data_IF_689058211922
#
_entry.id   IF_689058211922
#
_cell.length_a   1.000
_cell.length_b   1.000
_cell.length_c   1.000
_cell.angle_alpha   90.00
_cell.angle_beta   90.00
_cell.angle_gamma   90.00
#
_symmetry.space_group_name_H-M   'P 1'
#
loop_
_entity.id
_entity.type
_entity.pdbx_description
1 polymer ?
#
# COMPACT_ATOMS: atom_id res chain seq x y z
N UNK A 1 37.91 -8.43 -37.96
CA UNK A 1 36.60 -8.81 -37.39
C UNK A 1 36.75 -7.82 -36.43
N UNK A 2 36.37 -6.67 -36.28
CA UNK A 2 36.57 -5.79 -35.41
C UNK A 2 35.38 -6.65 -34.07
N UNK A 3 35.74 -6.62 -33.30
CA UNK A 3 35.48 -6.87 -31.29
C UNK A 3 34.83 -5.23 -31.20
N UNK A 4 33.22 -5.18 -31.05
CA UNK A 4 32.88 -4.18 -30.68
C UNK A 4 32.96 -4.64 -29.20
N UNK A 5 33.49 -3.26 -28.58
CA UNK A 5 33.46 -3.36 -27.12
C UNK A 5 32.06 -2.78 -26.49
N UNK A 6 31.51 -4.01 -25.83
CA UNK A 6 30.03 -3.27 -24.83
C UNK A 6 30.82 -2.26 -24.20
N UNK A 7 29.90 -1.38 -24.56
CA UNK A 7 29.43 -0.36 -23.78
C UNK A 7 29.08 -0.42 -22.64
N UNK A 8 30.34 -0.12 -21.52
CA UNK A 8 29.83 -0.59 -20.14
C UNK A 8 28.77 0.74 -19.25
N UNK A 9 27.25 -0.44 -18.98
CA UNK A 9 26.56 0.63 -18.75
C UNK A 9 26.89 1.16 -17.64
N UNK A 10 27.14 2.77 -17.48
CA UNK A 10 27.11 3.42 -16.69
C UNK A 10 26.19 3.39 -15.75
N UNK A 11 26.19 2.40 -14.80
CA UNK A 11 25.10 2.55 -13.38
C UNK A 11 25.66 3.93 -12.79
N UNK A 12 24.37 5.30 -12.86
CA UNK A 12 24.14 6.26 -11.94
C UNK A 12 24.01 5.64 -10.60
N UNK A 13 24.82 5.97 -9.79
CA UNK A 13 24.91 5.29 -8.14
C UNK A 13 23.00 6.16 -8.29
N UNK A 14 22.21 4.69 -7.43
CA UNK A 14 21.04 5.42 -7.33
C UNK A 14 20.99 6.36 -6.09
N UNK A 15 20.91 7.35 -6.23
CA UNK A 15 21.18 8.39 -5.32
C UNK A 15 19.70 7.80 -4.43
N UNK A 16 19.97 7.24 -3.26
CA UNK A 16 19.26 6.67 -2.18
C UNK A 16 17.90 8.48 -2.05
N UNK A 17 16.80 7.93 -2.24
CA UNK A 17 16.11 9.15 -2.21
C UNK A 17 16.32 9.46 -0.62
N UNK A 18 16.69 10.94 -0.06
CA UNK A 18 16.53 11.19 1.20
C UNK A 18 15.08 10.76 2.00
N UNK A 19 15.27 10.07 3.21
CA UNK A 19 14.08 9.59 3.71
C UNK A 19 13.74 8.23 3.54
N UNK A 20 14.13 7.26 2.60
CA UNK A 20 13.69 6.10 2.34
C UNK A 20 14.81 5.34 3.18
N UNK A 21 13.49 4.67 4.23
CA UNK A 21 14.33 3.43 5.10
C UNK A 21 13.88 1.95 4.70
N UNK A 22 14.55 0.64 4.99
CA UNK A 22 13.78 -0.22 4.94
C UNK A 22 14.06 -1.13 6.12
N UNK A 23 13.48 -1.58 6.57
CA UNK A 23 13.38 -2.16 8.30
C UNK A 23 14.45 -3.55 7.59
N UNK A 24 15.15 -4.07 8.69
CA UNK A 24 15.50 -4.88 9.09
C UNK A 24 14.74 -6.44 8.22
N UNK A 25 15.27 -6.84 7.27
CA UNK A 25 14.26 -8.43 6.53
C UNK A 25 14.53 -9.51 7.43
N UNK A 26 15.62 -9.42 8.40
CA UNK A 26 15.93 -10.88 8.79
C UNK A 26 15.11 -10.79 10.25
N UNK A 27 14.99 -9.57 11.30
CA UNK A 27 14.89 -9.63 12.52
C UNK A 27 13.34 -8.45 12.62
N UNK A 28 13.03 -7.90 11.75
CA UNK A 28 11.33 -7.52 11.53
C UNK A 28 10.21 -7.84 11.35
N UNK A 29 9.33 -7.48 11.86
CA UNK A 29 8.41 -8.25 12.14
C UNK A 29 7.44 -8.04 10.59
N UNK A 30 6.72 -9.06 10.02
CA UNK A 30 6.19 -8.82 8.24
C UNK A 30 5.66 -7.62 7.98
N UNK A 31 5.09 -7.12 9.23
CA UNK A 31 3.98 -6.23 8.49
C UNK A 31 4.82 -4.79 9.03
N UNK A 32 6.28 -4.72 9.08
CA UNK A 32 7.16 -3.78 9.43
C UNK A 32 7.27 -3.51 7.77
N UNK A 33 6.57 -2.62 7.27
CA UNK A 33 7.20 -2.38 5.79
C UNK A 33 8.08 -1.13 5.38
N UNK A 34 8.73 -0.77 4.29
CA UNK A 34 9.81 -0.03 4.26
C UNK A 34 9.02 1.41 4.19
N UNK A 35 9.54 2.26 4.55
CA UNK A 35 9.34 3.94 4.30
C UNK A 35 10.19 4.45 3.29
N UNK A 36 9.42 5.68 2.40
CA UNK A 36 7.71 5.35 1.88
C UNK A 36 7.27 4.39 1.41
N UNK A 37 6.11 4.01 1.72
CA UNK A 37 5.73 2.91 0.99
C UNK A 37 4.09 3.22 0.50
N UNK A 38 3.72 2.54 -0.59
CA UNK A 38 2.11 2.15 -0.59
C UNK A 38 1.46 1.24 -1.01
N UNK A 39 0.76 0.97 0.24
CA UNK A 39 -0.29 -0.19 0.65
C UNK A 39 -1.16 0.02 -0.14
N UNK A 40 -2.12 -0.95 -0.68
CA UNK A 40 -3.15 -1.05 -0.90
C UNK A 40 -3.73 -2.78 -0.29
N UNK A 41 -5.14 -2.32 0.27
CA UNK A 41 -5.57 -3.41 1.20
C UNK A 41 -7.14 -3.43 0.33
N UNK A 42 -6.96 -4.55 -0.04
CA UNK A 42 -8.14 -5.12 -1.07
C UNK A 42 -9.05 -5.91 -0.25
N UNK A 43 -10.48 -5.98 0.10
CA UNK A 43 -11.33 -7.20 1.00
C UNK A 43 -12.83 -6.60 0.90
N UNK A 44 -13.53 -7.60 0.46
CA UNK A 44 -15.19 -7.36 1.02
C UNK A 44 -15.24 -6.43 2.64
N UNK A 45 -16.58 -6.60 2.72
CA UNK A 45 -16.93 -6.03 4.13
C UNK A 45 -16.38 -7.07 5.25
N UNK A 46 -15.31 -6.69 6.68
CA UNK A 46 -15.42 -7.54 7.37
C UNK A 46 -14.12 -8.87 7.47
N UNK A 47 -13.46 -8.27 6.36
CA UNK A 47 -12.12 -9.22 6.35
C UNK A 47 -10.58 -8.69 6.93
N UNK A 48 -11.18 -7.83 7.90
CA UNK A 48 -9.71 -7.07 8.47
C UNK A 48 -8.92 -6.00 8.24
N UNK A 49 -9.14 -5.54 6.91
CA UNK A 49 -8.18 -4.72 5.86
C UNK A 49 -8.06 -3.23 7.22
N UNK A 50 -9.02 -2.80 8.22
CA UNK A 50 -8.31 -1.53 8.91
C UNK A 50 -7.33 -2.10 10.20
N UNK A 51 -7.56 -3.44 10.80
CA UNK A 51 -7.30 -3.93 11.66
C UNK A 51 -5.32 -4.07 10.83
N UNK A 52 -5.13 -4.72 9.68
CA UNK A 52 -4.01 -4.65 8.69
C UNK A 52 -3.65 -3.75 8.74
N UNK A 53 -4.13 -2.31 8.74
CA UNK A 53 -3.91 -1.20 8.42
C UNK A 53 -2.87 -0.89 9.56
N UNK A 54 -3.92 -0.74 10.63
CA UNK A 54 -3.41 -0.76 12.27
C UNK A 54 -1.58 -1.66 12.87
N UNK A 55 -1.92 -2.43 12.27
CA UNK A 55 -0.81 -3.63 12.36
C UNK A 55 0.19 -3.03 11.58
N UNK A 56 0.02 -2.63 10.33
CA UNK A 56 1.64 -2.22 9.35
C UNK A 56 1.68 -0.97 10.25
N UNK A 57 0.65 -0.05 10.78
CA UNK A 57 0.88 1.30 10.89
C UNK A 57 1.87 1.30 12.57
N UNK A 58 1.16 0.78 13.45
CA UNK A 58 2.07 -0.06 14.68
C UNK A 58 3.63 -0.62 14.30
N UNK A 59 3.90 -2.00 13.72
CA UNK A 59 5.05 -2.53 13.39
C UNK A 59 6.13 -2.03 12.58
N UNK A 60 5.68 -0.65 11.69
CA UNK A 60 6.18 -0.06 10.79
C UNK A 60 6.74 0.83 11.84
N UNK A 61 6.25 1.74 13.13
CA UNK A 61 6.77 2.45 14.03
C UNK A 61 7.39 1.60 15.09
N UNK A 62 7.66 0.79 15.37
CA UNK A 62 7.96 -0.26 16.16
C UNK A 62 9.51 -0.15 15.42
N UNK A 63 9.53 -0.66 14.24
CA UNK A 63 10.90 -1.31 13.53
C UNK A 63 11.57 0.06 12.90
N UNK A 64 10.68 1.03 12.49
CA UNK A 64 11.66 2.35 12.01
C UNK A 64 11.14 3.88 12.72
N UNK A 65 10.76 3.09 13.12
CA UNK A 65 10.51 4.59 14.84
C UNK A 65 9.42 5.24 14.51
N UNK A 66 8.71 5.97 15.30
CA UNK A 66 7.43 6.74 15.42
C UNK A 66 7.25 7.69 14.10
N UNK A 67 5.79 7.63 13.64
CA UNK A 67 5.42 8.36 12.64
C UNK A 67 5.23 9.82 13.32
N UNK A 68 5.86 10.51 12.95
CA UNK A 68 5.35 12.07 13.27
C UNK A 68 3.89 12.82 13.17
N UNK A 69 3.61 12.05 12.11
CA UNK A 69 2.54 12.59 11.62
C UNK A 69 1.65 11.62 10.89
N UNK A 70 0.16 11.38 11.68
CA UNK A 70 -0.66 9.99 11.14
C UNK A 70 -2.09 11.35 10.57
N UNK A 71 -2.21 10.88 9.10
CA UNK A 71 -3.41 11.01 8.68
C UNK A 71 -4.77 10.25 8.69
N UNK A 72 -5.66 10.30 8.79
CA UNK A 72 -6.81 9.39 8.60
C UNK A 72 -7.73 10.02 7.79
N UNK A 73 -8.19 9.94 6.21
CA UNK A 73 -9.50 9.97 5.36
C UNK A 73 -10.47 9.02 5.28
N UNK A 74 -11.58 8.67 5.83
CA UNK A 74 -12.86 7.84 5.82
C UNK A 74 -14.13 8.79 5.92
N UNK A 75 -15.22 8.02 5.16
CA UNK A 75 -16.64 8.84 5.32
C UNK A 75 -16.96 9.26 6.51
N UNK A 76 -16.73 8.89 8.03
CA UNK A 76 -17.33 8.57 8.92
C UNK A 76 -15.86 8.75 9.80
N UNK A 77 -14.75 9.67 9.47
CA UNK A 77 -13.25 9.86 10.06
C UNK A 77 -13.46 10.07 11.52
N UNK A 78 -14.61 10.90 12.32
CA UNK A 78 -14.74 10.64 13.43
C UNK A 78 -14.92 9.55 14.51
N UNK A 79 -16.09 8.91 13.91
CA UNK A 79 -16.49 7.47 14.11
C UNK A 79 -14.97 6.48 13.92
N UNK A 80 -14.53 6.87 12.93
CA UNK A 80 -13.43 5.66 12.78
C UNK A 80 -11.79 5.96 13.74
N UNK A 81 -11.65 7.24 14.21
CA UNK A 81 -10.70 7.50 15.15
C UNK A 81 -11.32 7.64 16.28
N UNK A 82 -11.96 7.65 16.68
CA UNK A 82 -13.14 7.28 18.05
C UNK A 82 -12.79 5.65 18.48
N UNK A 83 -12.92 4.86 17.21
CA UNK A 83 -13.33 3.37 17.39
C UNK A 83 -11.95 2.38 16.85
N UNK A 84 -11.79 2.47 16.05
CA UNK A 84 -10.80 1.61 14.95
C UNK A 84 -9.40 2.00 14.85
N UNK A 85 -9.05 3.08 15.11
CA UNK A 85 -7.94 4.09 14.83
C UNK A 85 -7.28 4.70 16.19
N UNK A 86 -8.53 4.68 17.32
CA UNK A 86 -8.48 5.05 18.78
C UNK A 86 -6.60 4.92 19.45
N UNK A 87 -6.17 3.72 18.68
CA UNK A 87 -4.66 3.92 19.45
C UNK A 87 -3.66 4.64 18.80
N UNK A 88 -3.92 5.26 17.50
CA UNK A 88 -3.10 5.99 17.32
C UNK A 88 -3.54 7.97 17.46
N UNK A 89 -2.53 8.49 17.46
CA UNK A 89 -3.17 9.98 17.32
C UNK A 89 -2.84 10.56 16.04
N UNK A 90 -4.29 10.08 15.57
CA UNK A 90 -4.83 11.04 13.89
C UNK A 90 -5.20 12.23 13.89
N UNK A 91 -4.90 12.40 13.04
CA UNK A 91 -5.24 13.84 12.16
C UNK A 91 -6.36 13.86 11.46
N UNK A 92 -7.39 14.04 11.69
CA UNK A 92 -9.30 13.63 10.70
C UNK A 92 -8.76 14.99 9.61
N UNK A 93 -9.26 13.94 8.56
CA UNK A 93 -9.51 14.54 7.34
C UNK A 93 -10.90 14.65 6.70
N UNK A 94 -11.75 15.79 6.18
CA UNK A 94 -12.78 15.45 5.60
C UNK A 94 -12.95 14.99 4.54
N UNK A 95 -12.13 16.14 3.64
CA UNK A 95 -11.86 15.65 2.20
C UNK A 95 -10.05 15.16 2.01
N UNK A 96 -10.04 15.36 0.65
CA UNK A 96 -8.31 15.18 -0.19
C UNK A 96 -7.90 16.51 0.24
N UNK A 97 -6.90 16.29 0.56
CA UNK A 97 -6.10 17.95 1.07
C UNK A 97 -5.60 18.41 -0.38
N UNK A 98 -5.32 19.83 -0.55
CA UNK A 98 -4.36 19.83 -1.67
C UNK A 98 -2.88 19.22 -1.63
N UNK A 99 -2.59 19.14 -2.99
CA UNK A 99 -1.14 18.82 -3.07
C UNK A 99 -0.36 19.31 -2.56
N UNK A 100 -0.12 20.40 -1.69
CA UNK A 100 1.02 20.88 -0.94
C UNK A 100 0.81 21.12 0.35
N UNK A 101 -0.47 20.25 0.48
CA UNK A 101 -0.66 20.00 2.44
C UNK A 101 0.37 19.65 3.19
N UNK A 102 1.74 18.69 2.14
CA UNK A 102 2.17 17.65 2.62
C UNK A 102 3.47 18.34 3.06
N UNK A 103 3.73 19.32 2.11
CA UNK A 103 5.21 19.62 1.84
C UNK A 103 5.46 20.51 3.05
N UNK A 104 4.95 20.86 3.59
CA UNK A 104 6.12 21.74 5.07
C UNK A 104 5.41 20.19 6.22
N UNK A 105 5.62 19.43 6.07
CA UNK A 105 5.47 18.70 7.08
C UNK A 105 6.41 17.31 7.33
N UNK A 106 7.66 17.90 7.79
CA UNK A 106 8.73 17.41 8.31
C UNK A 106 8.71 15.99 8.88
N UNK A 107 9.75 15.12 8.90
CA UNK A 107 9.22 13.59 9.51
C UNK A 107 8.79 12.39 8.64
N UNK A 108 8.38 11.40 9.02
CA UNK A 108 8.12 10.28 8.63
C UNK A 108 6.83 10.50 8.74
N UNK A 109 5.44 10.61 7.64
CA UNK A 109 4.37 10.53 7.78
C UNK A 109 3.69 9.77 7.51
N UNK A 110 2.11 9.06 7.49
CA UNK A 110 1.40 8.17 7.47
C UNK A 110 0.09 8.92 6.92
N UNK A 111 -0.17 8.60 5.76
CA UNK A 111 -1.56 8.79 5.61
C UNK A 111 -2.50 7.50 5.05
N UNK A 112 -3.76 7.40 5.61
CA UNK A 112 -4.40 6.63 5.53
C UNK A 112 -5.52 6.85 5.16
N UNK A 113 -6.04 5.77 4.18
CA UNK A 113 -7.26 6.40 3.10
C UNK A 113 -8.26 5.04 3.20
N UNK A 114 -9.21 4.89 4.26
CA UNK A 114 -9.98 4.09 5.08
C UNK A 114 -11.23 3.88 4.43
N UNK A 115 -12.32 2.94 3.21
CA UNK A 115 -13.30 2.49 2.77
C UNK A 115 -13.80 3.54 2.48
N UNK A 116 -12.97 4.66 1.47
CA UNK A 116 -13.31 5.97 0.80
C UNK A 116 -13.41 5.24 -0.58
N UNK A 117 -14.82 5.38 -1.14
CA UNK A 117 -15.02 4.91 -2.53
C UNK A 117 -14.03 6.21 -3.83
N UNK A 118 -13.08 5.76 -3.87
CA UNK A 118 -12.04 6.58 -5.02
C UNK A 118 -12.80 6.33 -6.29
N UNK A 119 -13.81 5.61 -6.54
CA UNK A 119 -14.46 5.50 -7.52
C UNK A 119 -15.57 6.12 -7.73
N UNK A 120 -16.03 6.72 -6.78
CA UNK A 120 -17.77 7.80 -6.68
C UNK A 120 -16.34 8.93 -6.79
N UNK A 121 -15.21 9.16 -6.59
CA UNK A 121 -15.21 10.54 -7.22
C UNK A 121 -14.59 10.56 -8.75
N UNK A 122 -14.44 9.48 -9.23
CA UNK A 122 -14.48 9.19 -10.61
C UNK A 122 -15.08 9.16 -11.70
N UNK A 123 -16.68 9.26 -11.14
CA UNK A 123 -17.87 8.89 -11.34
C UNK A 123 -18.45 10.93 -12.17
N UNK A 124 -19.29 10.95 -13.28
CA UNK A 124 -19.77 11.98 -13.63
C UNK A 124 -20.03 13.00 -12.89
N UNK A 125 -20.94 12.58 -11.69
CA UNK A 125 -21.16 13.65 -10.88
C UNK A 125 -20.34 14.41 -9.64
N UNK A 126 -19.02 13.70 -9.51
CA UNK A 126 -18.51 14.34 -8.52
C UNK A 126 -18.04 15.67 -8.76
N UNK A 127 -17.69 16.66 -7.89
CA UNK A 127 -17.19 18.24 -8.04
C UNK A 127 -15.85 17.54 -8.75
N UNK A 128 -15.36 17.98 -9.98
CA UNK A 128 -14.27 18.00 -10.70
C UNK A 128 -13.15 18.56 -9.87
N UNK A 129 -12.95 19.51 -8.75
CA UNK A 129 -12.24 19.81 -7.78
C UNK A 129 -11.83 18.66 -6.99
N UNK A 130 -13.01 17.51 -6.63
CA UNK A 130 -12.06 16.48 -5.40
C UNK A 130 -11.70 15.55 -6.28
N UNK A 131 -12.48 14.76 -7.35
CA UNK A 131 -11.36 13.93 -8.26
C UNK A 131 -10.17 14.26 -8.76
N UNK A 132 -10.16 15.75 -9.25
CA UNK A 132 -8.90 15.83 -9.52
C UNK A 132 -7.64 15.83 -8.37
N UNK A 133 -8.32 16.23 -7.41
CA UNK A 133 -7.67 16.23 -6.33
C UNK A 133 -7.22 14.75 -5.54
N UNK A 134 -7.79 13.69 -5.46
CA UNK A 134 -7.82 12.36 -5.13
C UNK A 134 -6.72 12.14 -6.01
N UNK A 135 -6.61 11.88 -7.59
CA UNK A 135 -5.70 11.65 -8.22
C UNK A 135 -4.86 12.02 -8.82
N UNK A 136 -4.54 12.91 -8.52
CA UNK A 136 -3.05 13.88 -8.37
C UNK A 136 -2.26 13.67 -6.95
N UNK A 137 -3.60 13.16 -6.08
CA UNK A 137 -2.70 13.93 -4.55
C UNK A 137 -2.12 12.13 -4.46
N UNK A 138 -2.90 11.19 -4.51
CA UNK A 138 -2.61 9.92 -4.77
C UNK A 138 -1.55 9.42 -5.61
N UNK A 139 -1.36 10.00 -6.97
CA UNK A 139 -0.34 9.87 -7.87
C UNK A 139 1.46 10.66 -7.29
N UNK A 140 0.81 11.74 -6.82
CA UNK A 140 1.91 12.21 -5.98
C UNK A 140 2.92 11.77 -4.78
N UNK A 141 1.42 11.40 -4.01
CA UNK A 141 2.48 10.70 -2.91
C UNK A 141 3.14 9.33 -3.46
N UNK A 142 2.10 8.64 -4.20
CA UNK A 142 2.94 7.35 -4.93
C UNK A 142 4.43 7.40 -5.73
N UNK A 143 4.45 8.62 -5.89
CA UNK A 143 5.88 8.60 -6.85
C UNK A 143 6.47 9.63 -6.08
N UNK A 144 6.31 10.65 -5.57
CA UNK A 144 7.04 11.42 -5.10
C UNK A 144 7.29 11.53 -3.54
N UNK A 145 6.80 11.32 -2.66
CA UNK A 145 6.44 10.57 -1.12
C UNK A 145 7.45 11.85 -0.91
N UNK A 146 6.61 13.13 -1.09
CA UNK A 146 6.82 14.63 -0.50
C UNK A 146 6.75 14.49 1.53
N UNK A 147 8.23 14.97 1.74
CA UNK A 147 7.76 15.05 3.35
C UNK A 147 8.43 13.25 3.61
N UNK A 148 8.17 12.43 3.19
CA UNK A 148 8.51 11.05 3.58
C UNK A 148 7.16 10.12 3.94
N UNK A 149 5.91 10.42 3.36
CA UNK A 149 4.93 10.28 3.17
C UNK A 149 4.64 8.65 2.85
N UNK A 150 4.66 7.69 3.70
CA UNK A 150 3.98 6.03 3.35
C UNK A 150 1.91 6.55 3.35
N UNK A 151 1.59 5.60 2.50
CA UNK A 151 0.11 5.76 2.28
C UNK A 151 -0.51 4.47 2.02
N UNK A 152 -1.75 4.03 3.13
CA UNK A 152 -2.57 2.89 2.74
C UNK A 152 -3.80 3.23 2.63
N UNK A 153 -4.21 2.64 1.58
CA UNK A 153 -5.89 2.54 1.03
C UNK A 153 -6.17 1.15 1.20
N UNK A 154 -7.15 1.30 2.19
CA UNK A 154 -7.95 0.25 2.45
C UNK A 154 -9.47 0.16 1.35
N UNK A 155 -9.68 -0.80 0.76
CA UNK A 155 -11.34 -0.77 -0.04
C UNK A 155 -11.80 -1.83 -0.27
N UNK A 156 -13.19 -2.00 -0.68
CA UNK A 156 -13.93 -3.05 -0.71
C UNK A 156 -13.33 -3.85 -1.80
N UNK A 157 -13.12 -3.24 -3.32
CA UNK A 157 -12.95 -3.93 -4.61
C UNK A 157 -11.49 -3.27 -5.37
N UNK A 158 -10.87 -4.17 -5.30
CA UNK A 158 -10.12 -4.21 -6.90
C UNK A 158 -9.86 -2.85 -7.68
N UNK A 159 -11.43 -3.23 -8.56
CA UNK A 159 -11.42 -1.83 -9.24
C UNK A 159 -12.39 -0.92 -8.92
N UNK A 160 -11.87 -0.41 -7.66
CA UNK A 160 -12.26 0.83 -7.10
C UNK A 160 -11.05 1.78 -6.33
N UNK A 161 -9.58 1.25 -7.04
CA UNK A 161 -8.52 1.49 -6.86
C UNK A 161 -8.41 2.37 -8.65
N UNK A 162 -7.58 3.38 -8.22
CA UNK A 162 -7.22 4.23 -9.42
C UNK A 162 -6.13 3.01 -10.09
N UNK A 163 -6.55 3.59 -11.56
CA UNK A 163 -5.03 2.39 -12.47
C UNK A 163 -3.74 2.57 -12.09
N UNK A 164 -3.52 4.11 -11.97
CA UNK A 164 -2.58 4.54 -11.63
C UNK A 164 -1.98 4.12 -10.42
N UNK A 165 -2.69 4.27 -9.47
CA UNK A 165 -2.75 4.19 -7.97
C UNK A 165 -1.98 2.38 -7.84
N UNK A 166 -2.56 1.55 -8.63
CA UNK A 166 -2.50 -0.05 -8.65
C UNK A 166 -1.07 -0.42 -9.00
N UNK A 167 -0.93 0.37 -10.54
CA UNK A 167 0.49 0.96 -11.30
C UNK A 167 1.82 1.46 -9.76
N UNK A 168 1.33 2.35 -8.99
CA UNK A 168 2.38 2.71 -8.39
C UNK A 168 3.04 2.21 -6.72
N UNK A 169 1.81 1.21 -6.15
CA UNK A 169 1.65 0.44 -5.52
C UNK A 169 3.03 -0.13 -5.17
N UNK A 170 3.52 -0.48 -3.30
CA UNK A 170 4.85 -1.01 -3.51
C UNK A 170 4.22 -2.59 -2.69
N UNK A 171 3.17 -2.61 -2.05
CA UNK A 171 2.41 -3.67 -1.05
C UNK A 171 1.30 -3.44 -1.42
N UNK A 172 0.69 -4.76 -1.87
CA UNK A 172 -0.72 -5.27 -1.40
C UNK A 172 -1.13 -6.18 -0.28
N UNK A 173 -1.88 -5.94 0.05
CA UNK A 173 -2.63 -6.89 1.23
C UNK A 173 -3.92 -7.39 0.44
N UNK A 174 -3.83 -8.53 0.47
CA UNK A 174 -5.32 -9.22 -0.31
C UNK A 174 -5.91 -10.41 0.18
N UNK A 175 -7.68 -10.44 0.36
CA UNK A 175 -8.11 -10.95 0.72
C UNK A 175 -8.84 -12.50 -0.36
N UNK A 176 -8.30 -13.32 -0.12
CA UNK A 176 -8.72 -14.19 -1.44
C UNK A 176 -10.48 -14.59 -1.33
N UNK A 177 -10.64 -14.52 0.02
CA UNK A 177 -12.18 -15.49 0.35
C UNK A 177 -12.90 -14.58 0.32
N UNK A 178 -12.21 -13.25 0.48
CA UNK A 178 -13.21 -11.90 0.23
C UNK A 178 -13.69 -11.09 -0.79
N UNK A 179 -12.83 -11.55 -1.84
CA UNK A 179 -12.75 -11.04 -3.46
C UNK A 179 -13.17 -11.62 -4.00
N UNK A 180 -13.89 -11.06 -5.35
CA UNK A 180 -14.56 -11.58 -6.48
C UNK A 180 -13.35 -12.34 -7.55
N UNK A 181 -13.58 -13.68 -7.59
CA UNK A 181 -12.64 -14.52 -8.40
C UNK A 181 -12.45 -14.11 -9.70
N UNK A 182 -13.30 -13.54 -10.18
CA UNK A 182 -13.47 -13.07 -11.90
C UNK A 182 -12.61 -12.37 -12.11
N UNK A 183 -12.03 -11.55 -11.27
CA UNK A 183 -11.19 -10.02 -11.15
C UNK A 183 -9.68 -10.56 -10.89
N UNK A 184 -9.55 -12.14 -10.97
CA UNK A 184 -8.68 -12.17 -10.30
C UNK A 184 -7.33 -11.97 -12.02
N UNK A 185 -7.77 -11.99 -12.82
CA UNK A 185 -6.78 -11.80 -14.31
C UNK A 185 -6.30 -10.01 -13.88
N UNK A 186 -7.20 -9.51 -13.33
CA UNK A 186 -6.74 -7.97 -13.50
C UNK A 186 -6.33 -7.82 -11.95
N UNK A 187 -6.13 -8.36 -11.00
CA UNK A 187 -5.38 -7.93 -9.92
C UNK A 187 -3.83 -8.91 -10.13
N UNK A 188 -4.04 -9.56 -10.88
CA UNK A 188 -2.30 -10.50 -11.36
C UNK A 188 -1.54 -9.50 -12.27
N UNK A 189 -1.91 -9.14 -13.34
CA UNK A 189 -1.57 -7.80 -14.06
C UNK A 189 -1.19 -6.58 -13.10
N UNK A 190 -1.95 -5.92 -12.07
CA UNK A 190 -1.33 -5.49 -11.31
C UNK A 190 -0.64 -5.80 -9.83
N UNK A 191 -0.39 -7.01 -9.82
CA UNK A 191 0.58 -6.86 -8.27
C UNK A 191 1.75 -7.91 -9.38
N UNK A 192 1.64 -8.21 -10.95
CA UNK A 192 2.44 -8.50 -11.57
C UNK A 192 3.31 -9.81 -11.03
N UNK A 193 2.27 -10.57 -11.22
CA UNK A 193 2.43 -11.96 -10.84
C UNK A 193 1.28 -12.75 -11.73
N UNK A 194 2.19 -13.67 -12.44
CA UNK A 194 0.90 -14.39 -13.97
C UNK A 194 0.23 -15.32 -13.03
N UNK A 195 -1.15 -15.07 -14.09
CA UNK A 195 -2.63 -15.67 -13.26
C UNK A 195 -2.67 -16.66 -12.86
N UNK A 196 -2.66 -17.88 -13.04
CA UNK A 196 -2.27 -19.04 -12.29
C UNK A 196 -1.26 -19.39 -11.63
N UNK A 197 -0.26 -18.18 -11.03
CA UNK A 197 0.43 -19.08 -9.76
C UNK A 197 -0.85 -17.59 -8.53
N UNK A 198 -0.90 -16.82 -9.14
CA UNK A 198 -1.82 -16.15 -7.99
C UNK A 198 -2.77 -16.91 -7.57
N UNK A 199 -3.51 -17.07 -8.42
CA UNK A 199 -4.38 -18.56 -8.48
C UNK A 199 -4.22 -19.48 -7.35
N UNK A 200 -2.77 -20.22 -7.51
CA UNK A 200 -2.15 -21.12 -6.55
C UNK A 200 -1.81 -20.15 -5.24
N UNK A 201 -1.33 -19.05 -5.15
CA UNK A 201 -0.90 -18.30 -3.75
C UNK A 201 -2.23 -17.92 -2.99
N UNK A 202 -3.21 -17.63 -3.74
CA UNK A 202 -4.54 -18.02 -3.16
C UNK A 202 -5.10 -19.16 -2.39
N UNK A 203 -4.81 -19.87 -2.57
CA UNK A 203 -5.52 -21.28 -2.12
C UNK A 203 -4.55 -21.75 -1.04
N UNK A 204 -3.31 -21.02 -1.09
CA UNK A 204 -2.93 -21.40 0.17
C UNK A 204 -3.32 -20.98 1.23
N UNK A 205 -4.77 -19.69 1.33
CA UNK A 205 -5.20 -19.02 2.38
C UNK A 205 -5.93 -19.71 2.99
N UNK A 206 -6.14 -21.14 2.45
CA UNK A 206 -7.50 -22.23 2.76
C UNK A 206 -9.15 -21.36 3.18
N UNK A 207 -9.77 -21.48 3.84
CA UNK A 207 -11.20 -21.38 4.04
C UNK A 207 -11.28 -20.18 4.83
N UNK A 208 -10.00 -19.46 5.51
CA UNK A 208 -10.08 -19.02 6.27
C UNK A 208 -10.51 -17.41 5.87
N UNK A 209 -11.59 -16.96 6.15
CA UNK A 209 -11.88 -15.77 5.62
C UNK A 209 -11.12 -14.08 6.09
N UNK A 210 -11.03 -14.28 7.34
CA UNK A 210 -9.48 -13.34 7.68
C UNK A 210 -8.13 -13.34 6.84
N UNK A 211 -7.98 -14.72 6.75
CA UNK A 211 -6.33 -14.87 5.80
C UNK A 211 -6.43 -14.37 5.11
N UNK A 212 -5.31 -13.20 4.46
CA UNK A 212 -4.86 -12.64 3.85
C UNK A 212 -3.28 -12.79 3.24
N UNK A 213 -3.31 -12.71 1.95
CA UNK A 213 -1.76 -12.79 0.90
C UNK A 213 -1.19 -11.00 1.13
N UNK A 214 0.06 -10.61 1.48
CA UNK A 214 0.79 -9.97 1.56
C UNK A 214 2.03 -10.22 0.37
N UNK A 215 1.98 -8.80 -0.22
CA UNK A 215 2.93 -9.07 -1.74
C UNK A 215 3.39 -7.94 -1.39
N UNK A 216 5.25 -8.01 -1.77
CA UNK A 216 6.01 -6.55 -1.68
C UNK A 216 6.69 -6.58 -2.85
N UNK A 217 6.42 -5.41 -3.79
CA UNK A 217 7.06 -5.60 -5.21
C UNK A 217 8.85 -5.30 -5.55
N UNK A 218 9.51 -4.42 -4.08
CA UNK A 218 10.34 -4.48 -3.89
C UNK A 218 10.65 -5.11 -2.54
N UNK A 219 10.38 -6.03 -2.16
CA UNK A 219 11.17 -6.66 -0.95
C UNK A 219 12.46 -6.41 -0.22
N UNK A 220 12.56 -6.14 1.24
CA UNK A 220 14.00 -5.88 1.47
C UNK A 220 14.60 -7.25 1.75
N UNK A 221 16.26 -7.00 1.58
CA UNK A 221 16.91 -8.47 1.35
C UNK A 221 16.45 -9.37 2.30
N UNK A 222 16.56 -10.81 2.39
CA UNK A 222 16.55 -11.51 3.26
C UNK A 222 14.68 -11.62 3.41
N UNK A 223 13.63 -11.08 2.88
CA UNK A 223 12.26 -11.30 2.77
C UNK A 223 11.58 -11.77 1.89
N UNK A 224 10.71 -12.49 2.23
CA UNK A 224 10.05 -13.35 0.61
C UNK A 224 9.65 -11.99 -0.08
N UNK A 225 8.98 -11.95 -1.19
CA UNK A 225 8.44 -10.98 -1.55
C UNK A 225 6.32 -11.78 -1.30
N UNK A 226 5.89 -12.79 -1.48
CA UNK A 226 5.08 -13.08 -0.93
C UNK A 226 4.85 -13.77 0.54
N UNK A 227 3.66 -12.99 1.07
CA UNK A 227 3.46 -13.94 2.41
C UNK A 227 2.19 -13.99 3.06
N UNK A 228 2.08 -15.45 3.62
CA UNK A 228 0.51 -15.05 4.05
C UNK A 228 0.25 -14.55 5.64
N UNK A 229 -0.66 -13.83 5.45
CA UNK A 229 -0.52 -13.10 6.80
C UNK A 229 0.58 -12.18 7.43
N UNK A 230 0.94 -11.71 6.42
CA UNK A 230 2.28 -10.92 6.35
C UNK A 230 3.53 -11.31 6.74
N UNK A 231 3.47 -12.63 7.71
CA UNK A 231 4.72 -13.65 8.25
C UNK A 231 5.21 -14.78 7.33
N UNK A 232 4.57 -15.57 7.28
CA UNK A 232 4.54 -16.92 7.07
C UNK A 232 5.29 -16.45 4.99
N UNK A 233 6.07 -16.88 4.91
CA UNK A 233 6.43 -16.96 3.23
C UNK A 233 5.55 -18.02 2.83
N UNK A 234 5.14 -17.81 1.14
CA UNK A 234 3.94 -18.97 0.58
C UNK A 234 5.73 -19.45 -0.28
N UNK A 235 5.96 -20.51 -0.11
CA UNK A 235 7.38 -20.95 -1.01
C UNK A 235 7.80 -20.25 -1.85
N UNK A 236 9.17 -20.35 -1.74
CA UNK A 236 10.01 -19.95 -3.01
C UNK A 236 9.53 -20.34 -4.56
N UNK A 237 8.05 -19.26 -4.98
CA UNK A 237 7.56 -19.60 -6.33
C UNK A 237 8.48 -18.31 -7.49
N UNK A 238 9.70 -18.15 -6.54
CA UNK A 238 10.19 -16.86 -8.08
C UNK A 238 11.33 -17.33 -8.08
#
# INVERSE_FOLDING_TARGET
>A
MSRKTAEAIIRVPNKQKEGHVKPDGATAHGLCLARPSTTICVSGVGGGKTLVALNIAARTAEGLGEWKHIYLLSPNVEAAAAGEYALLDVTCLHEFPPLNYFDDKPGASLFICDDWDLKSLSSKGAPDSQKMRADRLMGNLATHHPGSISVIVCTQSWTMVPPNLRRLATVFCLWPNRIARDGIGHIARGVMIEKRMLEYIFDQCGDDPHSFVLIENDPVPGRSRVRLNGDTPIADIL
#
